data_IF_025445181948
#
_entry.id   IF_025445181948
#
_cell.length_a   1.000
_cell.length_b   1.000
_cell.length_c   1.000
_cell.angle_alpha   90.00
_cell.angle_beta   90.00
_cell.angle_gamma   90.00
#
_symmetry.space_group_name_H-M   'P 1'
#
loop_
_entity.id
_entity.type
_entity.pdbx_description
1 polymer ?
#
# COMPACT_ATOMS: atom_id res chain seq x y z
N UNK A 1 -23.21 -17.60 27.18
CA UNK A 1 -23.57 -18.39 26.31
C UNK A 1 -23.41 -17.75 24.80
N UNK A 2 -23.80 -16.46 25.12
CA UNK A 2 -24.44 -16.09 23.51
C UNK A 2 -23.37 -15.40 22.97
N UNK A 3 -22.02 -14.66 24.28
CA UNK A 3 -21.16 -13.72 23.77
C UNK A 3 -20.12 -14.89 23.43
N UNK A 4 -20.24 -16.60 23.92
CA UNK A 4 -19.04 -16.72 23.55
C UNK A 4 -19.52 -17.59 21.64
N UNK A 5 -20.21 -17.79 21.76
CA UNK A 5 -20.87 -17.87 20.70
C UNK A 5 -20.75 -17.06 19.25
N UNK A 6 -20.94 -15.55 19.40
CA UNK A 6 -20.10 -14.18 18.85
C UNK A 6 -19.10 -14.38 18.96
N UNK A 7 -18.11 -14.83 19.80
CA UNK A 7 -16.65 -14.76 19.55
C UNK A 7 -16.40 -15.98 18.22
N UNK A 8 -16.68 -17.43 19.39
CA UNK A 8 -16.75 -18.17 17.82
C UNK A 8 -16.79 -17.82 16.07
N UNK A 9 -18.02 -17.43 16.78
CA UNK A 9 -18.73 -16.79 14.62
C UNK A 9 -17.67 -15.76 14.04
N UNK A 10 -17.60 -14.71 14.45
CA UNK A 10 -15.91 -14.16 14.40
C UNK A 10 -15.27 -14.23 13.78
N UNK A 11 -14.50 -15.30 15.14
CA UNK A 11 -13.36 -16.15 14.81
C UNK A 11 -13.14 -16.52 13.49
N UNK A 12 -14.52 -17.31 12.93
CA UNK A 12 -14.54 -17.92 11.63
C UNK A 12 -14.13 -17.17 10.27
N UNK A 13 -14.24 -15.95 10.65
CA UNK A 13 -14.26 -14.63 9.83
C UNK A 13 -13.22 -13.91 9.70
N UNK A 14 -12.41 -14.32 10.88
CA UNK A 14 -11.03 -13.29 11.07
C UNK A 14 -9.90 -13.53 10.19
N UNK A 15 -9.54 -13.00 9.45
CA UNK A 15 -8.14 -12.64 8.77
C UNK A 15 -7.04 -12.24 9.82
N UNK A 16 -6.05 -12.79 9.85
CA UNK A 16 -5.00 -12.50 10.78
C UNK A 16 -4.52 -10.93 10.06
N UNK A 17 -4.51 -10.73 8.76
CA UNK A 17 -3.58 -10.06 8.20
C UNK A 17 -4.69 -8.61 7.50
N UNK A 18 -5.86 -8.62 8.10
CA UNK A 18 -6.80 -7.61 7.58
C UNK A 18 -6.48 -6.46 7.72
N UNK A 19 -5.84 -6.06 8.79
CA UNK A 19 -5.59 -5.07 9.14
C UNK A 19 -4.16 -4.56 8.94
N UNK A 20 -3.65 -5.15 8.30
CA UNK A 20 -1.93 -4.93 8.24
C UNK A 20 -1.48 -4.18 7.14
N UNK A 21 -2.24 -3.79 6.02
CA UNK A 21 -2.62 -2.40 4.92
C UNK A 21 -2.98 -1.22 5.73
N UNK A 22 -3.74 -1.38 6.39
CA UNK A 22 -4.25 0.41 7.06
C UNK A 22 -3.00 0.53 8.18
N UNK A 23 -2.79 -0.60 8.82
CA UNK A 23 -1.71 -0.10 9.70
C UNK A 23 -0.25 0.64 8.93
N UNK A 24 -0.01 -0.25 7.75
CA UNK A 24 1.68 -0.12 7.10
C UNK A 24 1.36 1.20 6.27
N UNK A 25 -0.01 1.68 5.77
CA UNK A 25 0.07 3.07 5.40
C UNK A 25 0.26 4.19 6.21
N UNK A 26 1.64 5.24 5.66
CA UNK A 26 2.22 5.43 6.14
C UNK A 26 1.06 6.88 6.70
N UNK A 27 0.81 7.57 7.92
CA UNK A 27 -0.03 8.51 8.31
C UNK A 27 0.20 9.84 7.35
N UNK A 28 -0.67 10.89 7.30
CA UNK A 28 -0.63 11.92 6.69
C UNK A 28 0.23 12.89 7.63
N UNK A 29 0.88 13.76 6.80
CA UNK A 29 1.70 14.74 7.00
C UNK A 29 0.98 15.56 8.23
N UNK A 30 1.65 16.24 8.96
CA UNK A 30 1.13 17.40 9.93
C UNK A 30 0.73 18.53 9.23
N UNK A 31 -0.69 18.89 8.92
CA UNK A 31 -1.59 20.12 8.31
C UNK A 31 -1.74 20.01 6.92
N UNK A 32 -1.90 18.62 6.63
CA UNK A 32 -1.89 18.09 5.37
C UNK A 32 -3.68 17.33 5.21
N UNK A 33 -3.70 17.29 3.53
CA UNK A 33 -5.25 16.56 3.88
C UNK A 33 -6.47 17.37 3.90
N UNK A 34 -6.46 18.33 5.41
CA UNK A 34 -7.46 19.07 5.20
C UNK A 34 -8.66 19.94 4.46
N UNK A 35 -8.16 20.31 3.06
CA UNK A 35 -8.95 20.40 1.98
C UNK A 35 -9.95 19.91 1.67
N UNK A 36 -9.48 18.19 2.33
CA UNK A 36 -10.83 17.80 1.77
C UNK A 36 -12.33 17.75 2.12
N UNK A 37 -12.18 18.11 3.33
CA UNK A 37 -13.52 18.71 4.06
C UNK A 37 -14.15 19.93 3.49
N UNK A 38 -13.38 20.63 2.08
CA UNK A 38 -13.89 22.11 1.56
C UNK A 38 -14.41 21.13 0.08
N UNK A 39 -14.30 19.54 -0.32
CA UNK A 39 -14.77 19.03 -1.03
C UNK A 39 -16.06 18.67 -1.61
N UNK A 40 -16.78 18.14 -2.30
CA UNK A 40 -18.00 16.86 -2.11
C UNK A 40 -18.00 16.14 -1.24
N UNK A 41 -16.93 15.73 -0.77
CA UNK A 41 -16.86 14.75 0.38
C UNK A 41 -17.63 15.02 1.56
N UNK A 42 -17.76 15.92 1.94
CA UNK A 42 -18.83 16.47 2.90
C UNK A 42 -20.13 16.66 3.18
N UNK A 43 -20.29 17.11 2.02
CA UNK A 43 -21.70 17.17 1.53
C UNK A 43 -22.25 15.65 1.17
N UNK A 44 -21.74 15.16 0.37
CA UNK A 44 -21.98 13.67 0.26
C UNK A 44 -22.02 12.56 1.31
N UNK A 45 -21.22 12.70 2.46
CA UNK A 45 -21.20 12.30 3.96
C UNK A 45 -22.38 12.65 4.45
N UNK A 46 -23.02 14.05 4.53
CA UNK A 46 -23.90 14.59 5.48
C UNK A 46 -24.93 14.05 4.83
N UNK A 47 -25.04 14.21 3.59
CA UNK A 47 -26.49 14.19 3.15
C UNK A 47 -26.79 13.72 1.49
N UNK A 48 -25.80 12.66 0.87
CA UNK A 48 -25.49 12.63 -0.52
C UNK A 48 -26.27 10.73 -0.25
N UNK A 49 -25.99 10.00 -0.90
CA UNK A 49 -25.82 8.71 -1.27
C UNK A 49 -24.67 7.94 -2.07
N UNK A 50 -25.16 6.67 -2.08
CA UNK A 50 -24.45 6.01 -3.25
C UNK A 50 -22.90 6.02 -3.29
N UNK A 51 -22.58 5.79 -4.23
CA UNK A 51 -20.89 6.00 -4.53
C UNK A 51 -20.52 7.11 -4.23
N UNK A 52 -19.21 6.87 -3.71
CA UNK A 52 -18.30 8.69 -3.84
C UNK A 52 -16.76 7.99 -4.42
N UNK A 53 -16.51 8.66 -5.55
CA UNK A 53 -15.08 8.05 -5.96
C UNK A 53 -13.56 8.65 -6.06
N UNK A 54 -12.93 8.34 -5.68
CA UNK A 54 -11.78 9.19 -4.86
C UNK A 54 -10.56 8.74 -6.31
N UNK A 55 -10.62 9.38 -7.12
CA UNK A 55 -9.83 9.42 -8.44
C UNK A 55 -8.26 9.68 -8.05
N UNK A 56 -6.97 9.13 -8.66
CA UNK A 56 -5.46 9.78 -8.90
C UNK A 56 -4.65 8.97 -9.21
N UNK A 57 -4.04 9.34 -9.80
CA UNK A 57 -2.44 9.10 -10.39
C UNK A 57 -2.10 7.63 -9.37
N UNK A 58 -1.36 7.22 -9.62
CA UNK A 58 -0.35 6.23 -9.24
C UNK A 58 0.96 7.36 -7.96
N UNK A 59 0.36 6.49 -6.38
CA UNK A 59 1.79 7.09 -5.96
C UNK A 59 1.15 9.37 -5.32
N UNK A 60 -0.42 9.22 -6.12
CA UNK A 60 -0.42 10.57 -5.49
C UNK A 60 -1.31 10.72 -3.75
N UNK A 61 -0.96 10.08 -3.14
CA UNK A 61 -1.62 9.80 -1.59
C UNK A 61 -2.77 9.29 -1.34
N UNK A 62 -3.90 8.35 -2.65
CA UNK A 62 -4.94 8.18 -2.07
C UNK A 62 -4.92 6.65 -1.02
N UNK A 63 -4.40 6.20 -0.79
CA UNK A 63 -4.31 5.33 0.15
C UNK A 63 -4.37 6.10 1.84
N UNK A 64 -3.34 7.30 1.45
CA UNK A 64 -2.89 7.88 2.92
C UNK A 64 -4.02 8.78 2.91
N UNK A 65 -5.08 9.51 2.18
CA UNK A 65 -6.07 10.26 2.09
C UNK A 65 -7.16 9.27 2.72
N UNK A 66 -7.43 8.09 2.25
CA UNK A 66 -8.39 7.37 2.03
C UNK A 66 -8.25 6.67 4.22
N UNK A 67 -7.44 6.31 4.59
CA UNK A 67 -6.78 6.23 6.10
C UNK A 67 -7.15 7.75 6.98
N UNK A 68 -6.50 8.64 6.26
CA UNK A 68 -6.82 10.07 7.09
C UNK A 68 -8.31 10.20 7.28
N UNK A 69 -9.36 10.03 5.80
CA UNK A 69 -11.07 10.58 6.38
C UNK A 69 -11.54 9.40 7.18
N UNK A 70 -11.49 8.41 7.36
CA UNK A 70 -11.71 6.88 8.35
C UNK A 70 -11.95 7.44 9.52
N UNK A 71 -10.53 7.72 9.79
CA UNK A 71 -9.93 8.06 10.83
C UNK A 71 -10.51 9.60 11.82
N UNK A 72 -11.00 10.36 10.77
CA UNK A 72 -11.59 11.97 11.33
C UNK A 72 -12.89 11.83 12.48
N UNK A 73 -13.05 12.91 13.37
CA UNK A 73 -14.11 13.35 13.97
C UNK A 73 -15.05 13.71 13.06
N UNK A 74 -14.88 14.26 12.25
CA UNK A 74 -15.50 15.27 10.85
C UNK A 74 -16.53 14.33 10.57
N UNK A 75 -15.73 13.13 9.78
CA UNK A 75 -16.52 11.78 9.03
C UNK A 75 -17.82 11.48 10.20
N UNK A 76 -17.28 11.23 11.61
CA UNK A 76 -18.03 10.27 12.65
C UNK A 76 -19.48 11.48 12.47
N UNK A 77 -18.98 12.83 12.86
CA UNK A 77 -20.74 14.01 12.86
C UNK A 77 -21.18 13.74 11.60
N UNK A 78 -20.49 13.93 10.27
CA UNK A 78 -21.73 14.23 9.57
C UNK A 78 -22.03 12.72 9.16
N UNK A 79 -21.54 11.10 9.32
CA UNK A 79 -22.23 10.39 9.10
C UNK A 79 -23.59 9.95 10.23
N UNK A 80 -23.00 10.84 11.49
CA UNK A 80 -24.53 10.82 12.41
C UNK A 80 -25.39 11.44 12.35
N UNK A 81 -25.33 12.74 11.41
CA UNK A 81 -26.31 13.59 10.99
C UNK A 81 -27.02 12.57 9.67
N UNK A 82 -26.31 11.97 8.98
CA UNK A 82 -27.05 11.11 7.65
C UNK A 82 -27.89 9.70 8.45
N UNK A 83 -26.91 9.40 9.37
CA UNK A 83 -27.82 8.08 9.62
C UNK A 83 -28.88 8.23 11.05
N UNK A 84 -29.26 9.38 11.44
CA UNK A 84 -30.66 10.23 12.81
C UNK A 84 -31.85 10.03 11.98
N UNK A 85 -32.40 8.87 12.81
CA UNK A 85 -32.41 8.62 14.35
C UNK A 85 -31.46 7.32 14.40
N UNK A 86 -31.05 6.46 13.31
CA UNK A 86 -30.69 5.41 13.64
C UNK A 86 -28.75 5.67 13.84
N UNK A 87 -28.23 4.67 14.52
CA UNK A 87 -26.99 4.30 14.31
C UNK A 87 -26.14 3.95 13.04
N UNK A 88 -24.92 4.83 12.97
CA UNK A 88 -24.07 4.15 11.96
C UNK A 88 -22.80 3.77 12.28
N UNK A 89 -22.52 2.54 11.50
CA UNK A 89 -21.29 1.73 11.21
C UNK A 89 -20.62 1.73 10.17
N UNK A 90 -19.29 2.77 10.86
CA UNK A 90 -18.33 2.85 9.52
C UNK A 90 -17.30 1.58 9.24
N UNK A 91 -17.02 1.17 8.71
CA UNK A 91 -16.12 -0.10 8.10
C UNK A 91 -15.25 0.06 6.75
N UNK A 92 -14.11 -0.63 7.25
CA UNK A 92 -12.91 0.23 5.58
C UNK A 92 -12.05 -1.02 5.39
N UNK A 93 -11.82 -1.75 3.90
CA UNK A 93 -11.15 -1.92 3.67
C UNK A 93 -9.92 -1.69 2.86
N UNK A 94 -8.59 -1.97 3.11
CA UNK A 94 -7.84 -1.69 2.34
C UNK A 94 -7.46 -3.22 1.10
N UNK A 95 -7.19 -2.89 0.08
CA UNK A 95 -6.78 -3.99 -1.04
C UNK A 95 -5.21 -3.64 -0.79
N UNK A 96 -4.08 -5.38 -1.23
CA UNK A 96 -3.23 -4.80 -0.89
C UNK A 96 -2.20 -5.67 -1.69
N UNK A 97 -1.35 -4.91 -2.88
CA UNK A 97 -0.65 -5.72 -3.79
C UNK A 97 0.64 -5.55 -3.05
N UNK A 98 1.29 -6.49 -2.15
CA UNK A 98 2.72 -6.88 -1.48
C UNK A 98 2.67 -8.09 -2.26
N UNK A 99 4.07 -8.61 -2.51
CA UNK A 99 4.67 -9.84 -2.48
C UNK A 99 3.88 -11.14 -1.43
N UNK A 100 4.19 -10.40 -0.31
CA UNK A 100 3.31 -11.03 0.91
C UNK A 100 2.29 -10.66 1.56
N UNK A 101 0.90 -9.63 0.71
CA UNK A 101 0.06 -9.83 1.12
C UNK A 101 -0.63 -11.54 0.68
N UNK A 102 -1.52 -11.94 1.83
CA UNK A 102 -2.01 -13.42 1.37
C UNK A 102 -2.71 -13.33 0.21
N UNK A 103 -3.18 -14.37 -0.54
CA UNK A 103 -4.04 -14.34 -1.55
C UNK A 103 -5.08 -14.05 -1.20
N UNK A 104 -5.97 -14.25 0.02
CA UNK A 104 -7.04 -13.25 0.68
C UNK A 104 -7.30 -12.04 0.46
N UNK A 105 -6.44 -11.44 0.57
CA UNK A 105 -6.38 -10.10 0.88
C UNK A 105 -6.15 -9.22 -0.42
N UNK A 106 -6.00 -9.80 -1.30
CA UNK A 106 -6.12 -9.52 -3.01
C UNK A 106 -7.92 -9.93 -3.35
N UNK A 107 -8.49 -10.76 -3.18
CA UNK A 107 -9.73 -11.69 -3.41
C UNK A 107 -10.49 -11.17 -3.10
N UNK A 108 -11.75 -11.33 -3.60
CA UNK A 108 -13.18 -10.86 -3.38
C UNK A 108 -13.92 -11.58 -2.20
N UNK A 109 -12.96 -12.84 -2.13
CA UNK A 109 -13.55 -13.31 -0.46
C UNK A 109 -12.92 -12.55 0.86
N UNK A 110 -11.35 -12.15 0.79
CA UNK A 110 -11.44 -10.87 1.38
C UNK A 110 -11.60 -9.92 2.09
N UNK A 111 -11.89 -8.96 0.71
CA UNK A 111 -13.20 -8.13 0.62
C UNK A 111 -14.13 -8.23 1.66
N UNK A 112 -14.88 -9.07 0.98
CA UNK A 112 -16.02 -9.84 1.88
C UNK A 112 -15.97 -10.58 3.32
N UNK A 113 -15.44 -11.37 3.29
CA UNK A 113 -15.11 -11.38 4.82
C UNK A 113 -14.29 -10.23 5.98
N UNK A 114 -13.59 -9.12 5.48
CA UNK A 114 -13.61 -8.03 6.18
C UNK A 114 -14.85 -7.30 5.91
N UNK A 115 -15.64 -6.88 5.32
CA UNK A 115 -16.32 -6.02 5.96
C UNK A 115 -17.48 -7.00 6.82
N UNK A 116 -17.91 -8.40 6.05
CA UNK A 116 -18.67 -9.27 7.25
C UNK A 116 -18.48 -9.17 8.32
N UNK A 117 -17.30 -9.36 8.76
CA UNK A 117 -16.19 -9.04 10.23
C UNK A 117 -17.23 -7.95 10.93
N UNK A 118 -16.45 -6.93 10.08
CA UNK A 118 -16.24 -5.59 10.51
C UNK A 118 -17.62 -4.93 11.34
N UNK A 119 -18.38 -5.11 10.03
CA UNK A 119 -19.76 -4.45 10.16
C UNK A 119 -20.63 -5.60 11.76
N UNK A 120 -20.72 -7.53 11.56
CA UNK A 120 -20.45 -8.16 12.52
C UNK A 120 -19.97 -7.84 13.71
N UNK A 121 -19.03 -7.41 13.74
CA UNK A 121 -18.36 -7.12 15.62
C UNK A 121 -18.73 -5.91 15.91
N UNK A 122 -19.65 -4.91 15.03
CA UNK A 122 -20.02 -3.79 15.33
C UNK A 122 -22.02 -3.81 15.79
N UNK A 123 -22.46 -4.81 14.89
CA UNK A 123 -23.61 -4.97 15.14
C UNK A 123 -23.85 -6.64 15.64
N UNK A 124 -23.61 -6.67 16.65
CA UNK A 124 -23.70 -8.58 17.07
C UNK A 124 -25.18 -9.15 16.86
N UNK A 125 -26.44 -7.71 16.67
CA UNK A 125 -27.37 -8.19 16.52
C UNK A 125 -27.82 -8.63 15.13
N UNK A 126 -27.23 -8.59 14.38
CA UNK A 126 -27.40 -8.98 12.67
C UNK A 126 -26.29 -10.36 12.57
N UNK A 127 -25.94 -11.18 13.37
CA UNK A 127 -25.46 -12.78 13.25
C UNK A 127 -26.24 -13.20 12.70
N UNK A 128 -27.92 -13.23 13.74
CA UNK A 128 -28.71 -14.26 13.24
C UNK A 128 -29.42 -14.26 12.37
N UNK A 129 -29.75 -13.19 11.93
CA UNK A 129 -30.60 -12.55 10.49
C UNK A 129 -28.97 -12.70 9.06
N UNK A 130 -28.07 -12.52 9.16
CA UNK A 130 -27.17 -12.22 8.33
C UNK A 130 -26.38 -13.81 7.68
N UNK A 131 -26.19 -14.85 8.27
CA UNK A 131 -25.97 -16.34 8.74
C UNK A 131 -26.69 -17.13 9.09
N UNK A 132 -28.11 -17.31 8.89
CA UNK A 132 -28.87 -18.35 9.98
C UNK A 132 -28.14 -19.67 10.19
N UNK A 133 -28.01 -20.15 9.08
CA UNK A 133 -27.37 -21.44 8.63
C UNK A 133 -26.18 -21.69 9.89
N UNK A 134 -25.38 -20.82 9.38
CA UNK A 134 -24.32 -20.88 10.69
C UNK A 134 -23.68 -20.36 12.20
N UNK A 135 -25.16 -19.58 11.85
CA UNK A 135 -25.59 -18.84 13.42
C UNK A 135 -26.28 -20.26 14.36
N UNK A 136 -27.15 -21.26 13.80
CA UNK A 136 -27.86 -22.10 13.99
C UNK A 136 -27.28 -23.35 14.67
N UNK A 137 -25.81 -23.13 14.13
CA UNK A 137 -25.02 -24.64 14.36
C UNK A 137 -24.56 -24.44 15.26
N UNK A 138 -25.47 -25.31 16.22
CA UNK A 138 -24.63 -25.04 17.73
C UNK A 138 -23.71 -26.05 18.42
N UNK A 139 -22.74 -26.95 17.19
CA UNK A 139 -21.39 -27.52 17.37
C UNK A 139 -21.12 -28.25 16.36
N UNK A 140 -20.08 -28.22 15.55
CA UNK A 140 -19.10 -29.74 14.98
C UNK A 140 -19.06 -28.62 13.47
N UNK A 141 -18.28 -28.44 12.77
CA UNK A 141 -17.88 -28.02 11.19
C UNK A 141 -18.14 -26.81 10.56
N UNK A 142 -19.57 -26.28 10.39
CA UNK A 142 -19.48 -25.47 10.11
C UNK A 142 -19.33 -23.99 10.23
N UNK A 143 -18.64 -23.95 11.40
CA UNK A 143 -17.58 -22.41 11.37
C UNK A 143 -16.51 -22.77 11.33
N UNK A 144 -15.80 -24.47 10.84
CA UNK A 144 -14.45 -24.57 10.62
C UNK A 144 -14.24 -24.68 9.32
N UNK A 145 -15.70 -24.94 8.30
CA UNK A 145 -15.59 -24.33 6.81
C UNK A 145 -15.39 -23.43 6.49
N UNK A 146 -14.53 -23.63 5.60
CA UNK A 146 -14.15 -22.07 4.91
C UNK A 146 -15.24 -21.10 4.44
N UNK A 147 -15.42 -20.06 4.62
CA UNK A 147 -16.22 -19.08 4.09
C UNK A 147 -16.47 -19.01 2.44
N UNK A 148 -17.28 -19.23 1.79
CA UNK A 148 -17.18 -19.37 0.61
C UNK A 148 -17.91 -17.69 -0.18
N UNK A 149 -17.26 -17.42 -1.16
CA UNK A 149 -18.17 -15.60 -2.02
C UNK A 149 -18.73 -15.68 -1.24
N UNK A 150 -19.84 -16.97 -2.24
CA UNK A 150 -21.22 -16.77 -2.32
C UNK A 150 -22.41 -16.94 -0.85
N UNK A 151 -21.66 -17.27 -0.08
CA UNK A 151 -22.15 -17.25 1.39
C UNK A 151 -21.87 -15.41 1.63
N UNK A 152 -20.76 -15.06 1.45
CA UNK A 152 -20.24 -13.80 2.03
C UNK A 152 -21.25 -12.66 1.38
N UNK A 153 -21.07 -13.36 -0.25
CA UNK A 153 -22.47 -12.18 -1.15
C UNK A 153 -23.68 -11.93 -0.21
N UNK A 154 -24.05 -13.64 -0.49
CA UNK A 154 -25.51 -14.12 0.80
C UNK A 154 -25.71 -13.01 2.15
N UNK A 155 -24.52 -12.84 2.91
CA UNK A 155 -24.48 -12.24 3.97
C UNK A 155 -24.94 -10.69 3.93
N UNK A 156 -24.00 -9.82 3.31
CA UNK A 156 -24.27 -8.71 2.87
C UNK A 156 -25.08 -8.33 2.11
N UNK A 157 -26.02 -9.11 1.11
CA UNK A 157 -27.70 -9.05 0.84
C UNK A 157 -28.20 -9.05 1.86
N UNK A 158 -28.20 -10.43 2.66
CA UNK A 158 -29.07 -9.98 3.55
C UNK A 158 -29.22 -9.13 4.28
N UNK A 159 -28.17 -8.40 4.66
CA UNK A 159 -28.01 -6.81 5.19
C UNK A 159 -28.21 -5.98 4.66
N UNK A 160 -28.41 -5.67 3.23
CA UNK A 160 -28.97 -4.54 2.09
C UNK A 160 -31.08 -4.91 2.10
N UNK A 161 -30.66 -6.25 1.74
CA UNK A 161 -32.64 -6.75 1.69
C UNK A 161 -33.40 -6.60 2.71
N UNK A 162 -32.73 -6.23 4.02
CA UNK A 162 -33.23 -6.18 5.53
C UNK A 162 -34.33 -4.89 5.48
N UNK A 163 -36.25 -4.57 5.60
CA UNK A 163 -36.66 -3.58 4.84
C UNK A 163 -36.66 -2.33 6.06
N UNK A 164 -36.20 -3.16 6.98
CA UNK A 164 -35.35 -2.06 8.14
C UNK A 164 -34.00 -2.26 8.66
N UNK A 165 -33.12 -1.87 7.84
CA UNK A 165 -31.69 -1.82 9.08
C UNK A 165 -32.19 -1.05 10.58
N UNK A 166 -31.41 -1.85 11.28
CA UNK A 166 -31.43 -1.03 12.63
C UNK A 166 -30.40 0.19 12.74
N UNK A 167 -29.14 -0.25 11.31
CA UNK A 167 -28.16 0.62 11.30
C UNK A 167 -27.88 0.97 10.09
N UNK A 168 -27.09 2.42 9.94
CA UNK A 168 -26.45 2.60 8.45
C UNK A 168 -25.50 2.32 8.62
N UNK A 169 -24.65 2.20 7.03
CA UNK A 169 -23.58 1.49 6.99
C UNK A 169 -22.17 2.70 5.91
N UNK A 170 -22.04 2.90 6.54
CA UNK A 170 -20.86 3.66 5.46
C UNK A 170 -19.34 2.39 5.40
N UNK A 171 -19.07 2.40 4.46
CA UNK A 171 -17.91 1.60 3.63
C UNK A 171 -17.00 2.54 2.74
N UNK A 172 -15.99 2.25 3.22
CA UNK A 172 -14.77 2.83 2.47
C UNK A 172 -13.76 1.71 2.36
N UNK A 173 -13.40 1.67 1.20
CA UNK A 173 -12.54 0.77 -0.06
C UNK A 173 -11.43 1.45 -0.40
N UNK A 174 -10.26 1.31 0.00
CA UNK A 174 -9.12 1.54 -0.68
C UNK A 174 -8.45 0.91 -1.62
N UNK A 175 -8.34 1.52 -3.06
CA UNK A 175 -7.49 0.69 -4.11
C UNK A 175 -8.32 -0.40 -4.80
N UNK A 176 -9.40 -0.20 -5.30
CA UNK A 176 -10.21 -1.34 -6.40
C UNK A 176 -9.29 -1.65 -7.32
N UNK A 177 -8.27 -0.89 -7.75
CA UNK A 177 -7.10 -1.36 -9.19
C UNK A 177 -6.14 -2.19 -8.38
N UNK A 178 -6.45 -2.42 -7.64
CA UNK A 178 -5.39 -3.60 -6.65
C UNK A 178 -6.12 -4.95 -6.44
N UNK A 179 -7.52 -5.12 -6.81
CA UNK A 179 -8.15 -5.84 -7.15
C UNK A 179 -7.48 -7.14 -8.23
N UNK A 180 -7.22 -8.70 -8.04
CA UNK A 180 -7.01 -9.28 -8.87
C UNK A 180 -7.89 -10.38 -9.73
N UNK A 181 -9.13 -9.99 -9.07
CA UNK A 181 -9.90 -10.19 -10.21
C UNK A 181 -11.01 -9.87 -11.03
N UNK A 182 -11.72 -9.60 -11.71
CA UNK A 182 -12.42 -9.48 -12.84
C UNK A 182 -13.37 -7.79 -11.79
N UNK A 183 -13.05 -6.79 -12.80
CA UNK A 183 -12.94 -5.29 -12.24
C UNK A 183 -14.74 -5.27 -12.53
N UNK A 184 -14.96 -5.48 -13.58
CA UNK A 184 -16.61 -5.49 -13.76
C UNK A 184 -17.21 -6.08 -12.95
N UNK A 185 -16.79 -7.33 -12.44
CA UNK A 185 -17.85 -8.03 -11.53
C UNK A 185 -18.36 -7.34 -10.18
N UNK A 186 -17.34 -6.53 -10.11
CA UNK A 186 -16.60 -6.11 -8.14
C UNK A 186 -17.70 -4.64 -8.70
N UNK A 187 -17.37 -3.68 -9.77
CA UNK A 187 -18.21 -2.69 -9.73
C UNK A 187 -19.61 -2.87 -9.64
N UNK A 188 -19.95 -3.97 -10.79
CA UNK A 188 -21.28 -4.33 -10.33
C UNK A 188 -21.52 -4.50 -8.88
N UNK A 189 -20.53 -5.09 -8.25
CA UNK A 189 -21.08 -5.49 -6.79
C UNK A 189 -21.25 -4.52 -6.26
N UNK A 190 -20.68 -3.53 -6.16
CA UNK A 190 -20.38 -2.48 -5.75
C UNK A 190 -21.88 -1.24 -5.64
N UNK A 191 -22.08 -1.10 -6.82
CA UNK A 191 -23.08 -0.58 -7.13
C UNK A 191 -24.19 -1.54 -6.91
N UNK A 192 -24.48 -2.61 -6.98
CA UNK A 192 -25.94 -3.06 -6.31
C UNK A 192 -25.69 -2.84 -5.02
N UNK A 193 -24.81 -2.82 -4.21
CA UNK A 193 -24.95 -2.29 -2.49
C UNK A 193 -25.15 -1.07 -2.72
N UNK A 194 -24.64 0.20 -3.17
CA UNK A 194 -25.13 1.39 -3.14
C UNK A 194 -26.32 1.80 -3.33
N UNK A 195 -27.34 1.26 -4.14
CA UNK A 195 -28.30 1.26 -4.04
C UNK A 195 -29.62 1.19 -3.26
N UNK A 196 -28.82 0.62 -1.93
CA UNK A 196 -29.71 0.84 -0.79
C UNK A 196 -29.67 2.33 0.14
N UNK A 197 -30.76 2.78 0.63
CA UNK A 197 -30.24 4.17 0.86
C UNK A 197 -29.87 4.30 2.27
N UNK A 198 -29.73 2.81 2.97
CA UNK A 198 -29.37 2.62 4.27
C UNK A 198 -27.32 2.79 3.96
N UNK A 199 -26.82 2.52 3.00
CA UNK A 199 -25.25 2.41 2.24
C UNK A 199 -24.48 3.57 1.49
N UNK A 200 -23.81 3.70 2.30
CA UNK A 200 -22.38 4.88 1.46
C UNK A 200 -21.14 3.82 0.78
N UNK A 201 -21.00 4.26 -0.02
CA UNK A 201 -19.58 3.59 -0.46
C UNK A 201 -18.59 4.51 -0.92
N UNK A 202 -17.41 4.62 -0.59
CA UNK A 202 -16.36 5.95 -0.62
C UNK A 202 -15.32 4.83 -1.36
N UNK A 203 -14.78 4.98 -2.55
CA UNK A 203 -14.35 3.61 -3.09
C UNK A 203 -13.22 4.59 -3.59
N UNK A 204 -11.31 4.29 -3.60
CA UNK A 204 -10.35 4.58 -4.07
C UNK A 204 -9.85 3.79 -5.83
N UNK A 205 -9.49 4.15 -6.39
CA UNK A 205 -8.84 3.69 -7.59
C UNK A 205 -7.89 4.46 -8.66
N UNK A 206 -7.12 3.97 -9.28
CA UNK A 206 -6.46 4.68 -10.50
C UNK A 206 -7.48 4.62 -11.50
N UNK A 207 -7.27 5.56 -12.49
CA UNK A 207 -8.41 6.23 -13.67
C UNK A 207 -8.57 5.56 -14.78
N UNK A 208 -8.72 4.06 -14.60
CA UNK A 208 -8.95 3.74 -15.51
C UNK A 208 -10.45 3.33 -15.80
N UNK A 209 -10.45 2.93 -17.20
CA UNK A 209 -11.63 3.44 -18.27
C UNK A 209 -12.96 2.53 -17.02
N UNK A 210 -13.09 1.17 -16.54
CA UNK A 210 -13.92 0.45 -15.93
C UNK A 210 -14.40 1.78 -14.83
N UNK A 211 -13.93 1.79 -14.06
CA UNK A 211 -13.86 2.71 -12.77
C UNK A 211 -14.80 4.12 -13.33
N UNK A 212 -14.27 4.61 -14.23
CA UNK A 212 -14.82 5.79 -14.23
C UNK A 212 -16.16 6.17 -15.43
N UNK A 213 -16.31 4.59 -16.21
CA UNK A 213 -17.35 4.24 -16.39
C UNK A 213 -18.18 3.95 -15.16
N UNK A 214 -18.21 3.00 -14.41
CA UNK A 214 -18.97 3.04 -13.33
C UNK A 214 -19.17 4.04 -12.12
N UNK A 215 -18.39 4.69 -12.07
CA UNK A 215 -18.51 6.09 -10.99
C UNK A 215 -18.20 7.00 -11.07
N UNK A 216 -18.01 7.46 -12.40
CA UNK A 216 -16.87 8.87 -13.00
C UNK A 216 -18.18 9.74 -13.04
N UNK A 217 -19.35 9.07 -13.41
CA UNK A 217 -20.49 9.92 -14.14
C UNK A 217 -20.88 11.21 -13.57
N UNK A 218 -20.80 11.07 -11.87
CA UNK A 218 -20.99 12.38 -10.93
C UNK A 218 -19.94 13.24 -10.44
N UNK A 219 -20.16 13.83 -11.24
CA UNK A 219 -18.42 14.93 -10.48
C UNK A 219 -18.99 16.00 -9.37
N UNK A 220 -19.86 15.55 -8.82
CA UNK A 220 -20.22 16.15 -7.54
C UNK A 220 -19.78 14.71 -6.17
N UNK A 221 -19.63 13.80 -6.86
CA UNK A 221 -19.54 12.74 -6.19
C UNK A 221 -17.90 11.94 -6.55
N UNK A 222 -17.09 12.74 -7.21
CA UNK A 222 -15.88 12.09 -7.41
C UNK A 222 -15.08 13.04 -7.45
N UNK A 223 -13.96 12.78 -6.21
CA UNK A 223 -12.99 13.68 -6.05
C UNK A 223 -11.72 13.13 -6.36
N UNK A 224 -11.00 14.21 -7.52
CA UNK A 224 -9.81 13.96 -8.25
C UNK A 224 -7.94 14.59 -7.03
N UNK A 225 -7.41 13.52 -6.31
CA UNK A 225 -6.86 13.78 -5.82
C UNK A 225 -5.65 14.71 -6.30
N UNK A 226 -5.24 14.61 -7.38
CA UNK A 226 -3.94 15.19 -8.09
C UNK A 226 -4.27 16.88 -8.38
N UNK A 227 -5.17 17.60 -7.91
CA UNK A 227 -5.78 18.92 -8.55
C UNK A 227 -5.63 19.38 -6.99
N UNK A 228 -5.51 19.21 -5.71
CA UNK A 228 -5.40 19.58 -4.38
C UNK A 228 -4.03 19.19 -3.66
N UNK A 229 -3.08 18.46 -4.46
CA UNK A 229 -2.38 18.35 -3.31
C UNK A 229 -1.35 19.35 -3.70
N UNK A 230 -1.19 20.41 -4.10
CA UNK A 230 -0.14 20.95 -4.61
C UNK A 230 0.75 21.85 -3.43
N UNK A 231 -0.24 22.31 -2.66
CA UNK A 231 0.02 23.10 -1.49
C UNK A 231 0.58 21.95 -0.04
N UNK A 232 -0.35 20.82 -0.34
CA UNK A 232 0.31 19.60 0.91
C UNK A 232 1.91 19.01 0.52
N UNK A 233 2.01 19.11 -1.27
CA UNK A 233 3.58 18.90 -1.12
C UNK A 233 4.37 19.92 -1.13
N UNK A 234 4.24 21.00 -1.22
CA UNK A 234 4.78 22.12 -0.93
C UNK A 234 5.26 21.83 0.64
N UNK A 235 4.23 21.79 1.82
CA UNK A 235 4.64 21.28 2.58
C UNK A 235 5.31 20.11 3.81
N UNK A 236 5.07 18.97 2.85
CA UNK A 236 5.92 17.43 2.70
C UNK A 236 6.98 17.91 2.76
N UNK A 237 7.18 18.49 1.53
CA UNK A 237 8.73 18.47 1.19
C UNK A 237 9.53 19.45 2.09
N UNK A 238 9.07 20.50 2.48
CA UNK A 238 9.48 21.31 3.50
C UNK A 238 9.89 20.80 3.82
N UNK A 239 9.11 20.19 5.30
CA UNK A 239 8.98 19.15 6.67
C UNK A 239 10.15 17.86 6.02
N UNK A 240 9.96 17.64 5.14
CA UNK A 240 11.54 16.48 5.34
C UNK A 240 12.98 17.07 4.58
N UNK A 241 12.90 18.47 4.20
CA UNK A 241 13.86 18.95 3.85
C UNK A 241 14.55 19.73 4.98
N UNK A 242 13.73 20.65 5.79
CA UNK A 242 13.77 21.57 6.90
C UNK A 242 14.71 20.17 8.72
N UNK A 243 14.07 18.95 8.61
CA UNK A 243 14.57 18.05 9.08
C UNK A 243 15.91 17.63 8.86
N UNK A 244 16.86 18.00 7.86
CA UNK A 244 18.22 17.76 7.61
C UNK A 244 19.12 18.87 8.23
N UNK A 245 19.70 18.21 8.93
CA UNK A 245 20.80 18.85 9.70
C UNK A 245 21.51 19.89 9.08
N UNK A 246 22.09 19.71 7.96
CA UNK A 246 22.49 21.19 6.56
C UNK A 246 21.54 22.10 6.35
N UNK A 247 20.36 21.73 6.45
CA UNK A 247 19.25 22.67 5.76
C UNK A 247 19.46 24.11 6.34
N UNK A 248 18.80 24.13 7.41
CA UNK A 248 19.48 25.33 8.36
C UNK A 248 20.74 25.99 8.14
N UNK A 249 22.04 25.41 8.14
CA UNK A 249 23.59 25.55 8.42
C UNK A 249 23.93 25.81 6.87
N UNK A 250 23.21 25.62 5.80
CA UNK A 250 23.79 26.04 4.34
C UNK A 250 23.05 26.96 4.56
N UNK A 251 23.96 28.44 3.84
CA UNK A 251 23.71 29.70 3.63
C UNK A 251 22.41 30.19 2.60
N UNK A 252 21.77 29.00 2.38
CA UNK A 252 20.38 28.86 1.83
C UNK A 252 19.52 30.76 1.76
N UNK A 253 19.40 31.47 1.19
CA UNK A 253 18.92 32.43 1.65
C UNK A 253 17.27 32.09 1.54
N UNK A 254 16.50 32.57 2.07
CA UNK A 254 15.05 32.27 2.10
C UNK A 254 14.55 32.02 0.91
N UNK A 255 14.57 32.85 -0.12
CA UNK A 255 13.93 33.09 -1.61
C UNK A 255 14.52 31.98 -2.13
N UNK A 256 15.74 31.26 -2.22
CA UNK A 256 16.29 29.90 -2.54
C UNK A 256 15.42 28.43 -1.86
N UNK A 257 15.16 28.77 -0.82
CA UNK A 257 14.64 27.91 -0.07
C UNK A 257 13.06 27.84 -0.84
N UNK A 258 12.10 28.62 -0.90
CA UNK A 258 11.48 28.94 -1.95
C UNK A 258 11.07 28.19 -3.33
N UNK A 259 12.38 28.57 -3.87
CA UNK A 259 12.60 28.50 -5.19
C UNK A 259 12.56 26.79 -5.32
N UNK A 260 13.05 25.89 -4.30
CA UNK A 260 13.24 24.39 -4.49
C UNK A 260 12.01 23.96 -4.50
N UNK A 261 11.15 24.82 -2.67
CA UNK A 261 9.40 24.19 -2.83
C UNK A 261 8.59 24.10 -3.44
N UNK A 262 8.75 25.28 -4.53
CA UNK A 262 8.13 26.17 -5.42
C UNK A 262 8.21 25.00 -6.75
N UNK A 263 9.47 24.57 -7.07
CA UNK A 263 10.04 24.10 -8.17
C UNK A 263 9.79 22.55 -8.20
N UNK A 264 9.61 22.06 -6.82
CA UNK A 264 8.99 20.37 -6.03
C UNK A 264 8.40 20.37 -6.67
N UNK A 265 6.77 21.46 -5.49
CA UNK A 265 5.31 21.58 -5.96
C UNK A 265 4.78 21.86 -7.40
N UNK A 266 5.52 22.26 -8.21
CA UNK A 266 5.18 22.51 -9.44
C UNK A 266 5.66 21.63 -10.52
N UNK A 267 6.60 20.93 -10.18
CA UNK A 267 6.79 19.55 -10.82
C UNK A 267 6.24 18.32 -10.65
N UNK A 268 5.89 17.81 -9.57
CA UNK A 268 5.18 16.44 -8.56
C UNK A 268 3.81 16.42 -9.48
N UNK A 269 3.39 17.44 -10.46
CA UNK A 269 2.00 16.85 -10.71
C UNK A 269 1.32 16.42 -9.97
N UNK A 270 0.99 16.26 -9.20
CA UNK A 270 0.20 15.40 -7.76
C UNK A 270 0.87 14.18 -7.39
N UNK A 271 2.20 13.51 -7.71
CA UNK A 271 2.77 12.75 -7.55
C UNK A 271 4.13 12.49 -6.21
N UNK A 272 3.12 12.50 -4.76
CA UNK A 272 4.06 12.07 -3.79
C UNK A 272 5.20 11.57 -3.61
N UNK A 273 5.22 10.19 -4.62
CA UNK A 273 6.08 9.09 -4.76
C UNK A 273 7.44 9.82 -5.48
N UNK A 274 7.28 10.99 -6.30
CA UNK A 274 7.59 11.40 -6.79
C UNK A 274 8.80 12.64 -6.01
N UNK A 275 8.25 13.07 -5.16
CA UNK A 275 8.16 13.88 -4.29
C UNK A 275 9.16 13.31 -3.31
N UNK A 276 8.99 12.29 -2.65
CA UNK A 276 9.71 11.32 -1.42
C UNK A 276 11.04 10.64 -2.44
N UNK A 277 10.54 10.43 -3.79
CA UNK A 277 12.24 10.36 -3.86
C UNK A 277 13.56 11.76 -4.53
N UNK A 278 12.57 12.92 -5.08
CA UNK A 278 13.13 13.77 -4.87
C UNK A 278 13.90 14.64 -3.79
N UNK A 279 13.01 14.71 -2.77
CA UNK A 279 13.12 15.32 -1.48
C UNK A 279 14.58 14.21 -1.15
N UNK A 280 14.47 12.79 -1.06
CA UNK A 280 15.50 12.19 -0.71
C UNK A 280 16.77 12.43 -1.52
N UNK A 281 16.96 12.69 -2.62
CA UNK A 281 18.01 12.86 -3.75
C UNK A 281 18.53 14.00 -3.08
N UNK A 282 17.40 15.22 -2.65
CA UNK A 282 18.38 16.41 -2.10
C UNK A 282 18.82 16.78 -1.30
N UNK A 283 18.36 15.75 -0.14
CA UNK A 283 18.95 15.29 1.36
C UNK A 283 20.06 14.89 0.88
N UNK A 284 20.35 13.78 0.07
CA UNK A 284 21.93 13.04 -0.33
C UNK A 284 22.79 14.13 -0.76
N UNK A 285 22.26 15.32 -1.73
CA UNK A 285 22.72 16.52 -1.76
C UNK A 285 23.65 17.62 -0.26
N UNK A 286 22.56 17.65 0.22
CA UNK A 286 23.11 18.29 1.72
C UNK A 286 23.71 17.30 2.68
N UNK A 287 23.90 16.02 2.68
CA UNK A 287 24.79 15.15 2.85
C UNK A 287 26.44 15.69 2.38
N UNK A 288 26.41 15.47 1.09
CA UNK A 288 27.60 15.57 0.25
C UNK A 288 28.10 17.37 0.57
N UNK A 289 27.87 17.64 0.84
CA UNK A 289 27.30 19.64 1.06
C UNK A 289 27.40 20.48 -0.54
N UNK A 290 26.66 19.67 -0.95
CA UNK A 290 26.58 20.40 -2.61
C UNK A 290 25.99 21.57 -2.49
N UNK A 291 26.48 22.50 -3.51
CA UNK A 291 25.97 24.52 -3.17
C UNK A 291 24.80 24.40 -3.40
N UNK A 292 24.55 25.31 -3.47
CA UNK A 292 22.54 26.27 -4.10
C UNK A 292 22.58 25.21 -4.82
N UNK A 293 23.58 26.01 -6.17
CA UNK A 293 23.48 25.80 -7.46
C UNK A 293 22.93 24.05 -7.94
N UNK A 294 24.21 23.24 -7.46
CA UNK A 294 24.10 21.54 -7.01
C UNK A 294 22.93 21.36 -7.24
N UNK A 295 22.61 21.85 -5.91
CA UNK A 295 21.09 21.09 -5.49
C UNK A 295 19.77 21.40 -6.41
N UNK A 296 19.67 22.70 -6.81
CA UNK A 296 18.91 23.16 -7.87
C UNK A 296 19.44 22.65 -9.23
N UNK A 297 20.54 21.74 -9.93
CA UNK A 297 20.65 21.51 -11.00
C UNK A 297 20.04 19.67 -10.77
N UNK A 298 20.46 19.12 -9.51
CA UNK A 298 20.10 18.31 -9.40
C UNK A 298 18.89 18.17 -9.43
N UNK A 299 17.97 19.11 -9.10
CA UNK A 299 16.44 18.71 -9.28
C UNK A 299 16.17 18.93 -10.86
N UNK A 300 16.75 19.97 -11.53
CA UNK A 300 16.53 20.11 -12.60
C UNK A 300 16.73 18.91 -13.47
N UNK A 301 17.77 18.13 -13.25
CA UNK A 301 17.99 17.04 -14.31
C UNK A 301 16.58 16.10 -13.75
N UNK A 302 16.34 15.85 -12.89
CA UNK A 302 15.41 15.05 -12.53
C UNK A 302 14.15 14.86 -13.52
N UNK A 303 13.83 13.39 -14.09
CA UNK A 303 12.86 13.56 -14.49
C UNK A 303 11.27 13.85 -13.92
N UNK A 304 10.43 14.43 -14.72
CA UNK A 304 9.00 14.75 -13.77
C UNK A 304 8.30 13.17 -13.91
N UNK A 305 8.20 12.49 -15.12
CA UNK A 305 7.80 11.27 -15.06
C UNK A 305 8.39 9.77 -14.55
N UNK A 306 7.84 9.29 -13.96
CA UNK A 306 8.13 8.16 -12.50
C UNK A 306 8.67 6.96 -13.21
N UNK A 307 8.51 6.48 -14.71
CA UNK A 307 9.13 5.33 -14.76
C UNK A 307 10.85 6.18 -15.25
N UNK A 308 10.85 7.16 -16.01
CA UNK A 308 11.94 8.04 -15.96
C UNK A 308 13.13 8.29 -14.79
N UNK A 309 12.38 8.47 -14.08
CA UNK A 309 12.87 9.17 -12.32
C UNK A 309 13.39 7.88 -12.26
N UNK A 310 12.62 6.00 -11.79
CA UNK A 310 13.23 4.62 -11.27
C UNK A 310 14.62 4.60 -12.68
N UNK A 311 14.42 4.68 -13.76
CA UNK A 311 15.55 3.76 -14.65
C UNK A 311 16.81 5.28 -13.96
N UNK A 312 16.87 6.33 -14.08
CA UNK A 312 17.75 7.07 -13.29
C UNK A 312 18.21 7.02 -12.19
N UNK A 313 17.69 6.74 -11.45
CA UNK A 313 17.85 6.16 -9.87
C UNK A 313 18.92 4.99 -10.45
N UNK A 314 18.23 3.76 -11.17
CA UNK A 314 18.69 2.25 -11.44
C UNK A 314 20.22 2.98 -11.77
N UNK A 315 20.51 3.71 -12.76
CA UNK A 315 21.48 3.81 -13.83
C UNK A 315 22.46 4.51 -13.02
N UNK A 316 22.02 5.03 -12.08
CA UNK A 316 22.86 6.09 -11.05
C UNK A 316 23.35 5.23 -9.93
N UNK A 317 23.15 3.78 -9.86
CA UNK A 317 23.68 3.14 -9.16
C UNK A 317 25.14 2.57 -9.63
N UNK A 318 26.16 2.73 -8.83
CA UNK A 318 27.52 2.58 -9.07
C UNK A 318 27.19 1.06 -9.67
N UNK A 319 28.20 0.73 -11.11
CA UNK A 319 28.53 -0.53 -11.99
C UNK A 319 29.03 -1.53 -11.00
N UNK A 320 29.54 -1.39 -10.35
CA UNK A 320 30.17 -2.66 -9.33
C UNK A 320 28.96 -3.28 -8.80
N UNK A 321 28.08 -2.55 -9.23
CA UNK A 321 26.84 -3.30 -7.77
C UNK A 321 25.95 -3.78 -9.33
N UNK A 322 25.67 -3.30 -10.26
CA UNK A 322 24.67 -3.04 -11.25
C UNK A 322 24.36 -5.15 -11.40
N UNK A 323 25.05 -6.15 -10.75
CA UNK A 323 24.92 -7.46 -11.22
C UNK A 323 23.25 -7.48 -9.45
N UNK A 324 24.57 -7.01 -8.77
CA UNK A 324 23.67 -7.03 -7.42
C UNK A 324 22.32 -6.75 -7.32
N UNK A 325 22.51 -5.97 -7.53
CA UNK A 325 21.43 -4.68 -7.87
C UNK A 325 19.80 -5.18 -8.84
N UNK A 326 20.24 -6.00 -10.03
CA UNK A 326 19.40 -6.67 -10.90
C UNK A 326 19.24 -8.21 -10.36
N UNK A 327 20.05 -8.09 -9.70
CA UNK A 327 19.79 -10.03 -8.93
C UNK A 327 18.71 -9.60 -7.72
N UNK A 328 18.88 -8.64 -7.21
CA UNK A 328 17.80 -8.35 -5.27
C UNK A 328 16.28 -7.82 -6.25
N UNK A 329 16.44 -7.39 -7.28
CA UNK A 329 15.00 -6.23 -7.99
C UNK A 329 14.42 -7.94 -8.52
N UNK A 330 15.03 -8.75 -9.71
CA UNK A 330 14.41 -9.94 -9.85
C UNK A 330 13.79 -10.70 -8.63
N UNK A 331 14.86 -11.01 -8.08
CA UNK A 331 14.02 -11.73 -6.27
C UNK A 331 13.29 -11.48 -5.62
N UNK A 332 12.82 -9.81 -5.94
CA UNK A 332 11.96 -8.94 -5.08
C UNK A 332 10.48 -9.18 -6.09
N UNK A 333 10.87 -9.46 -7.14
CA UNK A 333 9.49 -9.10 -8.50
C UNK A 333 8.84 -10.54 -8.15
N UNK A 334 9.91 -11.72 -8.07
CA UNK A 334 9.68 -13.23 -8.35
C UNK A 334 8.91 -13.62 -6.84
N UNK A 335 10.19 -13.63 -5.71
CA UNK A 335 9.69 -13.92 -4.46
C UNK A 335 8.06 -13.68 -4.07
N UNK A 336 7.21 -14.40 -3.76
CA UNK A 336 5.91 -13.79 -2.36
C UNK A 336 6.48 -13.38 -1.10
N UNK A 337 7.49 -14.02 -0.12
CA UNK A 337 7.72 -13.45 0.64
C UNK A 337 9.52 -13.67 0.92
N UNK A 338 10.01 -12.75 0.24
CA UNK A 338 11.11 -12.27 0.23
C UNK A 338 12.17 -11.85 1.39
N UNK A 339 12.76 -12.81 2.80
CA UNK A 339 13.09 -12.38 3.57
C UNK A 339 14.58 -11.62 3.69
N UNK A 340 15.15 -11.10 4.23
CA UNK A 340 15.94 -10.02 3.97
C UNK A 340 17.03 -10.94 4.24
N UNK A 341 17.56 -11.84 4.60
CA UNK A 341 19.05 -12.52 4.82
C UNK A 341 18.85 -13.42 3.48
N UNK A 342 17.88 -13.76 2.65
CA UNK A 342 17.91 -14.17 1.21
C UNK A 342 18.69 -13.69 0.43
N UNK A 343 18.81 -12.16 0.89
CA UNK A 343 19.51 -11.07 0.05
C UNK A 343 21.56 -10.99 0.24
N UNK A 344 21.65 -11.49 1.17
CA UNK A 344 22.83 -11.64 2.36
C UNK A 344 23.24 -12.42 1.14
N UNK A 345 22.73 -14.04 0.98
CA UNK A 345 23.19 -15.13 1.07
C UNK A 345 23.57 -14.98 -0.32
N UNK A 346 22.10 -14.57 -1.48
CA UNK A 346 22.42 -14.29 -2.79
C UNK A 346 23.88 -13.90 -3.52
N UNK A 347 23.96 -12.72 -2.59
CA UNK A 347 25.08 -11.77 -2.55
C UNK A 347 26.49 -12.68 -2.71
N UNK A 348 26.61 -12.81 -1.69
CA UNK A 348 28.15 -14.07 -1.23
C UNK A 348 27.93 -14.91 -2.23
N UNK A 349 26.64 -15.90 -2.85
CA UNK A 349 26.38 -16.57 -3.88
C UNK A 349 27.13 -15.70 -5.42
N UNK A 350 26.95 -14.79 -5.65
CA UNK A 350 27.35 -13.97 -6.56
C UNK A 350 29.21 -13.40 -6.69
N UNK A 351 29.49 -13.47 -5.63
CA UNK A 351 30.79 -13.04 -5.13
C UNK A 351 31.67 -14.41 -5.37
N UNK A 352 30.92 -15.27 -4.76
CA UNK A 352 31.63 -16.31 -4.54
C UNK A 352 30.97 -17.77 -5.12
N UNK A 353 31.26 -17.73 -6.36
CA UNK A 353 30.48 -19.25 -7.00
C UNK A 353 30.65 -20.61 -6.32
N UNK A 354 29.76 -20.98 -5.97
CA UNK A 354 29.56 -22.48 -4.83
C UNK A 354 29.78 -22.15 -3.64
N UNK A 355 29.52 -20.77 -3.04
CA UNK A 355 29.73 -20.48 -1.52
C UNK A 355 28.23 -21.68 -0.75
N UNK A 356 27.05 -22.03 -1.58
CA UNK A 356 26.39 -22.71 -0.58
C UNK A 356 26.67 -23.66 -0.36
N UNK A 357 27.47 -24.38 -1.56
CA UNK A 357 27.86 -26.05 -1.46
C UNK A 357 28.87 -25.85 -0.20
N UNK A 358 29.98 -25.19 -0.69
CA UNK A 358 30.92 -24.39 0.32
C UNK A 358 30.63 -24.61 2.23
N UNK A 359 29.45 -24.01 2.17
CA UNK A 359 29.07 -23.83 3.43
C UNK A 359 28.55 -24.95 4.82
N UNK A 360 28.64 -25.39 5.35
CA UNK A 360 28.88 -26.36 5.95
C UNK A 360 27.45 -26.03 7.10
N UNK A 361 26.52 -26.97 7.27
CA UNK A 361 25.33 -26.90 8.09
C UNK A 361 25.84 -26.79 9.29
N UNK A 362 25.17 -25.10 10.04
CA UNK A 362 25.76 -24.26 11.48
C UNK A 362 24.87 -23.44 11.52
N UNK A 363 24.48 -23.66 13.12
CA UNK A 363 23.57 -22.21 13.23
C UNK A 363 24.03 -21.12 13.14
N UNK A 364 23.39 -19.73 12.78
CA UNK A 364 23.86 -18.71 12.80
C UNK A 364 24.24 -18.47 14.26
N UNK A 365 25.13 -17.78 15.00
CA UNK A 365 25.13 -17.17 16.23
C UNK A 365 24.56 -15.98 16.12
N UNK A 366 23.31 -15.05 17.41
CA UNK A 366 22.86 -14.11 17.19
C UNK A 366 23.63 -12.75 17.25
N UNK A 367 24.53 -12.62 17.36
CA UNK A 367 25.45 -11.63 17.31
C UNK A 367 25.32 -11.27 15.65
N UNK A 368 26.12 -12.70 14.91
CA UNK A 368 25.87 -12.59 13.74
C UNK A 368 25.06 -12.11 12.62
N UNK A 369 23.69 -12.59 13.56
CA UNK A 369 22.49 -12.50 12.66
C UNK A 369 21.80 -11.09 12.80
N UNK A 370 22.20 -10.15 13.39
CA UNK A 370 22.45 -9.01 13.64
C UNK A 370 22.76 -8.40 12.71
N UNK A 371 24.02 -8.26 12.55
CA UNK A 371 25.08 -8.20 11.95
C UNK A 371 24.68 -8.37 10.38
N UNK A 372 24.11 -9.38 9.73
CA UNK A 372 23.99 -9.84 8.85
C UNK A 372 22.99 -9.11 8.17
N UNK A 373 21.90 -8.88 9.43
CA UNK A 373 20.54 -8.00 9.06
C UNK A 373 20.83 -6.64 8.74
N UNK A 374 21.88 -5.51 9.60
CA UNK A 374 22.17 -4.38 9.74
C UNK A 374 22.89 -4.11 8.45
N UNK A 375 23.98 -4.93 7.28
CA UNK A 375 24.60 -5.01 6.43
C UNK A 375 23.82 -5.40 5.40
N UNK A 376 22.88 -6.10 5.59
CA UNK A 376 21.81 -6.35 4.31
C UNK A 376 20.82 -5.07 4.07
N UNK A 377 20.55 -4.99 5.22
CA UNK A 377 19.83 -3.34 5.23
C UNK A 377 20.53 -2.29 4.87
N UNK A 378 22.07 -2.04 4.40
CA UNK A 378 22.88 -1.07 4.17
C UNK A 378 22.89 -1.55 2.47
N UNK A 379 22.83 -2.51 2.01
CA UNK A 379 23.31 -3.05 0.90
C UNK A 379 22.07 -2.98 0.23
N UNK A 380 20.63 -3.48 0.01
CA UNK A 380 19.42 -2.90 -0.05
C UNK A 380 18.86 -1.33 -0.59
N UNK A 381 19.19 -0.65 0.17
CA UNK A 381 19.58 1.02 -0.14
C UNK A 381 20.88 1.44 -0.30
N UNK A 382 21.87 0.68 -0.55
CA UNK A 382 23.16 0.90 -1.49
C UNK A 382 22.37 0.42 -3.14
N UNK A 383 22.12 -0.31 -2.90
CA UNK A 383 22.06 -0.89 -4.41
C UNK A 383 21.06 -1.20 -5.32
N UNK A 384 19.15 -0.62 -4.26
CA UNK A 384 18.52 -0.55 -5.08
C UNK A 384 18.09 1.03 -5.70
N UNK A 385 19.16 2.12 -5.02
CA UNK A 385 18.93 3.49 -5.38
C UNK A 385 17.31 3.79 -4.56
N UNK A 386 17.51 3.03 -3.33
CA UNK A 386 15.99 3.61 -2.33
C UNK A 386 14.58 2.60 -2.89
N UNK A 387 14.51 2.33 -3.86
CA UNK A 387 13.27 1.70 -4.90
C UNK A 387 12.97 0.51 -3.68
N UNK A 388 13.90 -0.33 -2.96
CA UNK A 388 13.35 -1.40 -2.36
C UNK A 388 13.73 -0.81 -0.55
N UNK A 389 12.98 -0.96 0.20
CA UNK A 389 12.98 -1.16 2.08
C UNK A 389 12.88 -2.67 2.38
N UNK A 390 12.83 -2.54 3.80
CA UNK A 390 12.77 -3.93 4.72
C UNK A 390 11.81 -3.36 5.80
N UNK A 391 10.61 -4.17 5.80
CA UNK A 391 9.57 -3.82 6.59
C UNK A 391 10.08 -4.72 7.46
N UNK A 392 10.28 -4.40 8.78
CA UNK A 392 10.12 -5.13 10.10
C UNK A 392 8.97 -6.17 10.28
N UNK A 393 8.50 -7.42 10.43
CA UNK A 393 7.52 -8.00 11.21
C UNK A 393 7.49 -8.37 12.28
N UNK A 394 6.83 -8.23 13.54
CA UNK A 394 7.06 -8.24 14.71
C UNK A 394 6.53 -10.05 14.70
N UNK A 395 5.60 -10.62 14.13
CA UNK A 395 5.14 -11.84 14.15
C UNK A 395 6.11 -12.53 12.64
N UNK A 396 5.88 -12.28 11.86
CA UNK A 396 6.98 -12.67 10.60
C UNK A 396 8.56 -12.26 10.96
N UNK A 397 9.48 -12.72 10.10
CA UNK A 397 10.93 -11.99 9.61
C UNK A 397 10.85 -10.72 8.93
N UNK A 398 11.77 -10.03 8.73
CA UNK A 398 12.08 -9.11 7.89
C UNK A 398 11.86 -9.25 6.79
N UNK A 399 11.03 -8.68 5.73
CA UNK A 399 10.90 -8.53 4.56
C UNK A 399 11.32 -7.61 3.88
N UNK A 400 11.85 -7.85 2.92
CA UNK A 400 12.03 -6.93 1.41
C UNK A 400 10.60 -6.07 0.67
N UNK A 401 10.71 -5.32 0.64
CA UNK A 401 9.69 -4.89 -0.70
C UNK A 401 9.64 -3.57 -1.42
N UNK A 402 9.44 -3.71 -2.48
CA UNK A 402 9.25 -2.15 -3.28
C UNK A 402 8.61 -1.06 -2.16
N UNK A 403 9.22 0.01 -2.49
CA UNK A 403 8.86 1.24 -2.29
C UNK A 403 7.44 1.76 -2.11
N UNK A 404 6.55 0.97 -3.28
CA UNK A 404 5.44 1.18 -3.99
C UNK A 404 5.43 0.54 -5.32
N UNK A 405 3.97 0.21 -5.60
CA UNK A 405 3.87 -0.85 -6.27
C UNK A 405 3.80 -0.11 -7.62
N UNK A 406 3.70 1.13 -8.38
CA UNK A 406 4.20 1.30 -9.18
C UNK A 406 6.01 1.29 -9.61
N UNK A 407 6.40 0.69 -8.58
CA UNK A 407 7.97 0.74 -9.03
C UNK A 407 7.93 -1.04 -9.52
N UNK A 408 7.33 -1.52 -8.70
CA UNK A 408 6.92 -3.12 -9.46
C UNK A 408 6.42 -3.10 -10.83
N UNK A 409 5.40 -2.41 -10.89
CA UNK A 409 4.81 -2.09 -12.32
C UNK A 409 5.73 -2.04 -13.57
N UNK A 410 6.58 -0.96 -13.40
CA UNK A 410 7.85 -0.72 -14.27
C UNK A 410 8.39 -1.82 -14.33
N UNK A 411 9.24 -2.60 -13.55
CA UNK A 411 10.36 -3.43 -13.21
C UNK A 411 9.69 -4.54 -14.12
N UNK A 412 8.80 -4.92 -13.88
CA UNK A 412 7.70 -6.49 -14.44
C UNK A 412 7.61 -5.56 -16.10
N UNK A 413 7.93 -4.94 -16.59
CA UNK A 413 7.81 -4.36 -18.34
C UNK A 413 8.44 -4.89 -18.87
N UNK A 414 8.73 -5.41 -20.23
CA UNK A 414 9.30 -5.97 -20.62
C UNK A 414 10.77 -5.03 -21.07
N UNK A 415 10.36 -3.87 -21.42
CA UNK A 415 11.61 -3.21 -21.31
C UNK A 415 12.86 -3.38 -20.08
N UNK A 416 12.23 -3.36 -19.29
CA UNK A 416 12.71 -3.67 -17.64
C UNK A 416 13.50 -5.14 -17.48
N UNK A 417 12.67 -5.72 -17.58
CA UNK A 417 12.54 -7.21 -17.71
C UNK A 417 14.28 -7.21 -18.48
N UNK A 418 14.33 -7.14 -20.09
CA UNK A 418 15.86 -7.18 -20.50
C UNK A 418 16.63 -6.07 -20.18
N UNK A 419 16.57 -4.70 -19.75
CA UNK A 419 17.38 -3.80 -18.62
C UNK A 419 17.93 -4.85 -17.59
N UNK A 420 17.60 -5.19 -17.05
CA UNK A 420 17.90 -6.32 -15.83
C UNK A 420 18.53 -7.74 -16.05
N UNK A 421 18.30 -8.33 -17.19
CA UNK A 421 19.14 -9.33 -17.75
C UNK A 421 20.09 -8.92 -18.32
N UNK A 422 20.65 -7.31 -19.02
CA UNK A 422 21.38 -6.77 -18.90
C UNK A 422 22.35 -6.20 -18.72
N UNK A 423 21.93 -6.18 -16.94
CA UNK A 423 23.11 -6.13 -16.16
C UNK A 423 23.47 -7.29 -15.10
N UNK A 424 23.09 -8.26 -15.60
CA UNK A 424 23.45 -9.46 -14.78
C UNK A 424 24.48 -10.41 -15.94
N UNK A 425 25.46 -11.20 -15.37
CA UNK A 425 26.05 -11.96 -16.02
C UNK A 425 25.68 -13.14 -16.33
N UNK A 426 26.27 -13.99 -17.05
CA UNK A 426 25.78 -15.24 -17.56
C UNK A 426 25.36 -15.70 -16.76
N UNK A 427 26.49 -16.30 -15.76
CA UNK A 427 26.05 -16.82 -14.66
C UNK A 427 25.65 -16.95 -13.57
N UNK A 428 25.12 -15.47 -13.58
CA UNK A 428 24.23 -14.82 -12.34
C UNK A 428 22.60 -15.16 -13.37
N UNK A 429 22.55 -15.40 -14.67
CA UNK A 429 21.29 -14.89 -15.33
C UNK A 429 19.86 -15.82 -14.81
N UNK A 430 20.12 -16.89 -14.39
CA UNK A 430 19.16 -17.51 -14.11
C UNK A 430 18.11 -17.04 -12.60
N UNK A 431 17.30 -16.52 -12.47
CA UNK A 431 16.97 -15.85 -11.08
C UNK A 431 16.44 -17.11 -10.23
N UNK A 432 16.03 -17.80 -10.57
CA UNK A 432 15.05 -19.45 -10.35
C UNK A 432 16.36 -20.27 -9.03
N UNK A 433 17.84 -20.37 -9.51
CA UNK A 433 18.54 -21.19 -9.38
C UNK A 433 19.44 -20.06 -8.57
N UNK A 434 19.56 -18.85 -8.74
CA UNK A 434 20.25 -18.03 -7.24
C UNK A 434 19.67 -17.85 -6.58
N UNK A 435 18.36 -17.80 -6.67
CA UNK A 435 17.00 -18.03 -5.21
C UNK A 435 17.14 -19.65 -4.53
N UNK A 436 17.08 -20.63 -5.48
CA UNK A 436 17.24 -21.87 -4.78
C UNK A 436 18.48 -22.22 -4.06
N UNK A 437 19.63 -21.44 -4.26
CA UNK A 437 21.13 -21.39 -3.83
C UNK A 437 20.85 -20.79 -2.29
N UNK A 438 20.11 -19.21 -2.35
CA UNK A 438 20.68 -18.43 -1.14
C UNK A 438 19.37 -19.14 -0.28
N UNK A 439 17.78 -19.63 -0.71
CA UNK A 439 17.52 -20.38 0.44
C UNK A 439 18.27 -22.09 0.81
N UNK A 440 18.90 -22.67 -0.13
CA UNK A 440 19.79 -24.14 0.72
C UNK A 440 20.61 -23.24 1.70
N UNK A 441 21.52 -22.12 1.31
CA UNK A 441 22.19 -22.02 2.07
C UNK A 441 21.00 -21.38 3.57
N UNK A 442 20.34 -20.54 3.75
CA UNK A 442 19.28 -20.18 4.28
C UNK A 442 18.72 -21.53 5.45
N UNK A 443 18.97 -22.75 4.58
CA UNK A 443 18.43 -24.24 5.41
C UNK A 443 19.13 -24.34 5.95
N UNK A 444 20.60 -24.24 5.43
CA UNK A 444 21.93 -25.00 6.71
C UNK A 444 21.98 -23.87 7.94
N UNK A 445 21.52 -22.46 8.11
CA UNK A 445 21.60 -21.77 8.91
C UNK A 445 20.99 -21.55 9.79
#
# INVERSE_FOLDING_TARGET
METAKEVAFLSSLADQTRRSRHDAVEDAADKTLDWVWQSGLSSWLGSGSGTFWIEGKPGSGKSTLMKYIVGQDETVGLLSMWAAPRAVVAVSHFFWYVSSGTDMQKSQQGLLQSLVFDILSQCPSLMPRVCPRRWESDRSGALEASWTVRELFGAIRAITDAPELPVCLCIFIDGLDEYLGDHLDLCQLLSELSQSPYIKLCVSSRPWNVFRNAFGDDTEKTLKVDKFTKEDIRRFAQSRLEGHPRWDHCSLSDSWRNAILNNISARAEGVFLWVVLVTRSLREGLTDDDSMEGLMKRLDGLPTDLERLFKRILDGVDPLYHEKMAAMLQTTLREKYPFLELYYHQDLELERPGYFLALPPAAIAEPDRVRIKDQTKRWINARSGGLLHVKSDSIFRDQVAFIHRTVRDFLDSKEMTEYLHSKISKRGADPSLRIAKAYSVWVKT
#
